data_IF_357736632377
#
_entry.id   IF_357736632377
#
_cell.length_a   1.000
_cell.length_b   1.000
_cell.length_c   1.000
_cell.angle_alpha   90.00
_cell.angle_beta   90.00
_cell.angle_gamma   90.00
#
_symmetry.space_group_name_H-M   'P 1'
#
loop_
_entity.id
_entity.type
_entity.pdbx_description
1 polymer ?
#
# COMPACT_ATOMS: atom_id res chain seq x y z
N UNK A 1 4.41 3.77 2.25
CA UNK A 1 3.26 3.19 3.20
C UNK A 1 4.03 3.66 4.34
N UNK A 2 2.83 4.44 5.51
CA UNK A 2 3.15 4.90 6.99
C UNK A 2 3.15 4.09 8.04
N UNK A 3 3.85 4.22 9.10
CA UNK A 3 4.87 3.32 9.90
C UNK A 3 3.30 2.97 10.92
N UNK A 4 2.58 4.00 11.14
CA UNK A 4 1.16 3.93 12.38
C UNK A 4 0.37 2.98 11.39
N UNK A 5 -0.05 2.91 9.84
CA UNK A 5 -0.73 2.17 9.26
C UNK A 5 -0.32 0.63 9.51
N UNK A 6 1.37 0.39 9.49
CA UNK A 6 1.95 -0.96 9.59
C UNK A 6 1.50 -1.56 10.80
N UNK A 7 2.42 -0.82 12.06
CA UNK A 7 2.07 -0.90 13.46
C UNK A 7 0.49 -1.61 14.13
N UNK A 8 -0.31 -1.28 13.27
CA UNK A 8 -1.95 -1.21 13.25
C UNK A 8 -2.32 -2.45 12.98
N UNK A 9 -1.60 -2.98 11.61
CA UNK A 9 -1.95 -3.96 11.22
C UNK A 9 -1.35 -5.04 11.65
N UNK A 10 0.04 -4.88 11.49
CA UNK A 10 0.91 -6.25 11.71
C UNK A 10 1.28 -6.19 12.96
N UNK A 11 1.00 -5.55 14.00
CA UNK A 11 1.91 -5.84 15.31
C UNK A 11 2.99 -4.92 15.38
N UNK A 12 3.67 -4.63 14.13
CA UNK A 12 4.74 -4.19 14.76
C UNK A 12 5.11 -2.88 13.22
N UNK A 13 6.40 -2.52 13.21
CA UNK A 13 7.09 -1.95 11.61
C UNK A 13 7.96 -2.90 11.17
N UNK A 14 7.71 -3.53 9.98
CA UNK A 14 9.03 -3.77 9.41
C UNK A 14 9.82 -3.25 8.94
N UNK A 15 11.19 -3.43 8.35
CA UNK A 15 12.79 -2.62 8.20
C UNK A 15 11.99 -1.62 6.98
N UNK A 16 12.21 -0.76 7.00
CA UNK A 16 11.83 0.25 5.72
C UNK A 16 12.86 0.70 5.01
N UNK A 17 12.82 0.85 4.08
CA UNK A 17 14.00 1.53 3.31
C UNK A 17 13.60 2.01 1.57
N UNK A 18 13.80 3.39 1.41
CA UNK A 18 13.15 4.44 -0.09
C UNK A 18 13.44 3.47 -0.96
N UNK A 19 12.45 3.57 -1.58
CA UNK A 19 13.04 2.65 -3.11
C UNK A 19 12.53 3.46 -4.07
N UNK A 20 12.26 3.31 -5.46
CA UNK A 20 11.58 3.78 -6.29
C UNK A 20 11.42 2.81 -7.69
N UNK A 21 10.15 3.43 -8.44
CA UNK A 21 9.76 2.12 -9.88
C UNK A 21 9.82 3.37 -10.65
N UNK A 22 9.99 2.44 -11.83
CA UNK A 22 10.11 3.43 -13.32
C UNK A 22 8.45 3.07 -13.91
N UNK A 23 8.32 3.93 -15.01
CA UNK A 23 7.11 3.85 -15.08
C UNK A 23 5.71 3.53 -14.77
N UNK A 24 5.65 4.09 -13.49
CA UNK A 24 4.74 4.52 -12.75
C UNK A 24 4.32 5.38 -12.50
N UNK A 25 2.76 5.55 -11.68
CA UNK A 25 2.60 7.09 -10.69
C UNK A 25 1.86 6.53 -10.05
N UNK A 26 1.73 7.45 -8.55
CA UNK A 26 1.11 7.02 -7.61
C UNK A 26 -0.47 8.08 -7.87
N UNK A 27 -1.36 7.50 -8.54
CA UNK A 27 -2.50 7.69 -8.85
C UNK A 27 -3.23 8.61 -7.82
N UNK A 28 -3.83 9.16 -7.67
CA UNK A 28 -5.16 9.35 -6.56
C UNK A 28 -6.66 8.33 -7.00
N UNK A 29 -7.31 8.42 -5.96
CA UNK A 29 -8.41 6.93 -6.57
C UNK A 29 -9.96 7.98 -6.42
N UNK A 30 -10.89 7.94 -6.85
CA UNK A 30 -12.31 8.52 -6.91
C UNK A 30 -12.90 8.14 -5.25
N UNK A 31 -13.00 8.57 -4.34
CA UNK A 31 -13.59 8.49 -3.22
C UNK A 31 -12.63 8.31 -2.04
N UNK A 32 -11.27 7.78 -2.59
CA UNK A 32 -10.73 6.71 -1.12
C UNK A 32 -9.27 7.75 -1.06
N UNK A 33 -9.01 8.05 -0.11
CA UNK A 33 -7.51 8.67 0.53
C UNK A 33 -6.47 8.12 0.55
N UNK A 34 -6.04 6.97 -0.39
CA UNK A 34 -4.94 6.15 -0.38
C UNK A 34 -4.78 5.95 -1.96
N UNK A 35 -3.48 5.87 -2.61
CA UNK A 35 -3.29 6.05 -3.82
C UNK A 35 -3.74 4.28 -4.54
N UNK A 36 -3.75 4.45 -6.03
CA UNK A 36 -3.41 3.38 -6.45
C UNK A 36 -2.07 3.29 -7.59
N UNK A 37 -1.36 2.11 -7.56
CA UNK A 37 0.05 2.66 -8.37
C UNK A 37 -0.35 2.23 -10.10
N UNK A 38 -0.37 3.26 -10.64
CA UNK A 38 -0.57 3.03 -12.14
C UNK A 38 0.59 3.50 -13.31
N UNK A 39 0.40 2.69 -14.73
CA UNK A 39 0.83 2.87 -15.26
C UNK A 39 1.71 4.74 -16.16
N UNK A 40 2.69 4.82 -15.99
CA UNK A 40 2.92 6.21 -16.57
C UNK A 40 4.32 6.18 -16.92
N UNK A 41 4.73 7.27 -17.72
CA UNK A 41 6.28 7.39 -18.12
C UNK A 41 7.06 7.84 -17.17
N UNK A 42 6.49 7.96 -15.94
CA UNK A 42 7.05 9.04 -14.39
C UNK A 42 7.64 7.55 -13.88
N UNK A 43 8.86 8.53 -12.88
CA UNK A 43 9.06 7.99 -11.69
C UNK A 43 8.21 7.71 -10.21
N UNK A 44 8.54 6.71 -9.71
CA UNK A 44 7.63 6.69 -8.40
C UNK A 44 8.47 6.16 -7.06
N UNK A 45 8.51 7.53 -6.31
CA UNK A 45 9.05 7.23 -4.92
C UNK A 45 8.30 6.42 -4.04
N UNK A 46 8.67 5.19 -3.34
CA UNK A 46 7.96 4.91 -2.12
C UNK A 46 8.49 4.45 -0.97
N UNK A 47 8.43 3.51 -0.49
CA UNK A 47 8.94 2.55 0.37
C UNK A 47 8.72 1.06 0.33
N UNK A 48 10.12 0.32 0.50
CA UNK A 48 10.32 -0.98 0.29
C UNK A 48 10.22 -1.63 1.75
N UNK A 49 9.42 -2.78 1.98
CA UNK A 49 9.48 -3.28 3.16
C UNK A 49 9.97 -4.55 3.03
N UNK A 50 11.25 -4.73 4.18
CA UNK A 50 12.03 -5.86 3.94
C UNK A 50 12.05 -6.70 5.65
N UNK A 51 12.23 -7.87 5.42
CA UNK A 51 11.98 -8.83 6.74
C UNK A 51 10.45 -9.06 7.39
N UNK A 52 9.42 -8.80 5.86
CA UNK A 52 8.13 -9.07 5.77
C UNK A 52 7.92 -10.90 6.23
N UNK A 53 7.40 -11.43 7.21
CA UNK A 53 7.09 -12.59 7.77
C UNK A 53 5.96 -13.00 6.76
N UNK A 54 5.39 -14.33 6.63
CA UNK A 54 4.79 -15.13 6.15
C UNK A 54 3.36 -14.73 6.56
N UNK A 55 3.32 -14.43 8.02
CA UNK A 55 2.63 -13.97 8.66
C UNK A 55 2.00 -12.52 8.53
N UNK A 56 2.86 -11.73 7.99
CA UNK A 56 2.50 -10.27 7.97
C UNK A 56 1.95 -10.72 6.52
N UNK A 57 2.33 -11.12 5.45
CA UNK A 57 1.67 -11.23 4.38
C UNK A 57 0.39 -11.77 3.73
N UNK A 58 -0.01 -12.94 4.79
CA UNK A 58 -0.90 -12.97 4.75
C UNK A 58 -2.03 -11.35 5.06
N UNK A 59 -2.02 -11.28 5.97
CA UNK A 59 -2.67 -9.92 7.12
C UNK A 59 -2.32 -9.19 6.01
N UNK A 60 -1.21 -8.13 4.88
CA UNK A 60 -1.40 -7.78 3.81
C UNK A 60 -2.30 -8.03 3.06
N UNK A 61 -2.21 -9.33 2.83
CA UNK A 61 -3.11 -9.84 1.25
C UNK A 61 -4.48 -9.70 1.74
N UNK A 62 -4.72 -10.04 2.97
CA UNK A 62 -6.24 -9.95 2.95
C UNK A 62 -6.63 -8.61 3.16
N UNK A 63 -5.55 -7.92 3.44
CA UNK A 63 -6.25 -6.08 3.87
C UNK A 63 -6.73 -5.79 2.24
N UNK A 64 -5.65 -6.19 1.51
CA UNK A 64 -5.91 -5.41 0.01
C UNK A 64 -6.31 -6.05 -0.75
N UNK A 65 -6.87 -7.37 -0.59
CA UNK A 65 -7.75 -8.58 -0.87
C UNK A 65 -8.33 -8.26 -2.39
N UNK A 66 -9.54 -7.83 -1.83
CA UNK A 66 -10.51 -7.01 -2.78
C UNK A 66 -10.23 -5.95 -4.00
N UNK A 67 -9.22 -5.47 -4.00
CA UNK A 67 -9.16 -4.19 -4.39
C UNK A 67 -8.08 -4.06 -5.19
N UNK A 68 -7.01 -4.70 -5.06
CA UNK A 68 -5.16 -4.55 -5.57
C UNK A 68 -5.06 -5.90 -6.06
N UNK A 69 -3.87 -5.57 -7.94
CA UNK A 69 -3.32 -7.27 -7.95
C UNK A 69 -1.84 -7.68 -7.28
N UNK A 70 -1.70 -8.29 -6.83
CA UNK A 70 -0.01 -8.71 -6.31
C UNK A 70 0.66 -8.62 -7.57
N UNK A 71 1.76 -7.19 -7.62
CA UNK A 71 2.55 -7.85 -9.19
C UNK A 71 4.40 -7.78 -8.21
N UNK A 72 4.83 -7.75 -9.42
CA UNK A 72 6.53 -7.93 -9.29
C UNK A 72 7.30 -6.79 -9.80
N UNK A 73 7.63 -5.86 -9.32
CA UNK A 73 7.86 -4.31 -10.34
C UNK A 73 9.71 -4.42 -10.19
N UNK A 74 10.40 -4.33 -11.22
CA UNK A 74 11.63 -4.14 -11.05
C UNK A 74 12.14 -2.79 -10.17
N UNK A 75 12.39 -2.53 -8.89
CA UNK A 75 13.47 -1.26 -8.77
C UNK A 75 14.48 -0.90 -8.63
N UNK A 76 14.42 0.73 -9.29
CA UNK A 76 15.59 1.66 -9.78
C UNK A 76 16.52 1.02 -8.76
N UNK A 77 18.25 1.37 -9.37
CA UNK A 77 19.23 0.97 -8.48
C UNK A 77 19.22 -0.79 -8.44
N UNK A 78 18.65 -1.68 -8.87
CA UNK A 78 18.19 -2.96 -9.20
C UNK A 78 17.54 -4.25 -8.17
N UNK A 79 17.12 -4.79 -8.18
CA UNK A 79 16.26 -5.94 -7.49
C UNK A 79 14.98 -5.52 -7.98
N UNK A 80 14.06 -6.48 -6.70
CA UNK A 80 12.70 -6.59 -7.34
C UNK A 80 11.91 -6.45 -5.92
N UNK A 81 10.66 -5.90 -6.06
CA UNK A 81 9.91 -5.87 -5.15
C UNK A 81 8.61 -6.19 -5.35
N UNK A 82 7.51 -7.08 -4.85
CA UNK A 82 6.03 -7.01 -4.90
C UNK A 82 5.39 -5.84 -4.42
N UNK A 83 4.14 -5.10 -4.87
CA UNK A 83 3.33 -4.35 -5.07
C UNK A 83 1.93 -4.22 -4.96
N UNK A 84 1.32 -3.89 -4.50
CA UNK A 84 -0.42 -4.25 -4.63
C UNK A 84 -0.82 -2.47 -5.86
N UNK A 85 -1.49 -3.36 -6.94
CA UNK A 85 -1.61 -2.06 -7.62
C UNK A 85 -2.98 -2.25 -8.27
N UNK A 86 -3.55 -1.57 -8.27
CA UNK A 86 -5.11 -1.20 -8.73
C UNK A 86 -5.67 -2.05 -9.59
N UNK A 87 -6.72 -2.54 -9.90
CA UNK A 87 -7.29 -3.14 -11.07
C UNK A 87 -7.42 -2.69 -12.34
N UNK A 88 -7.04 -3.16 -13.72
CA UNK A 88 -6.99 -2.44 -15.00
C UNK A 88 -8.29 -2.00 -15.45
N UNK A 89 -8.92 -2.23 -14.51
CA UNK A 89 -10.78 -1.59 -14.88
C UNK A 89 -10.67 -0.55 -13.86
N UNK A 90 -10.10 -0.43 -12.46
CA UNK A 90 -10.30 0.43 -11.62
C UNK A 90 -9.56 2.03 -12.77
N UNK A 91 -10.46 2.76 -11.86
CA UNK A 91 -10.81 4.25 -12.37
C UNK A 91 -9.74 5.18 -11.65
N UNK A 92 -8.36 5.64 -11.97
CA UNK A 92 -7.36 6.26 -10.98
C UNK A 92 -8.03 7.71 -12.30
N UNK A 93 -7.53 8.57 -10.76
CA UNK A 93 -8.13 10.16 -11.26
C UNK A 93 -6.64 10.51 -11.90
N UNK A 94 -7.16 11.65 -12.58
CA UNK A 94 -5.70 12.12 -13.51
C UNK A 94 -4.44 13.05 -12.60
N UNK A 95 -4.85 13.44 -11.22
CA UNK A 95 -4.20 13.87 -10.29
C UNK A 95 -2.87 12.75 -10.00
N UNK A 96 -1.98 13.42 -9.58
CA UNK A 96 -1.06 12.95 -8.50
C UNK A 96 -1.62 12.29 -6.84
N UNK A 97 -1.32 11.21 -6.45
CA UNK A 97 -1.95 11.48 -4.67
C UNK A 97 -0.92 11.93 -3.87
N UNK A 98 -1.15 12.70 -2.70
CA UNK A 98 -0.56 13.65 -1.91
C UNK A 98 -0.35 12.64 -0.91
N UNK A 99 0.96 12.60 -0.22
CA UNK A 99 1.31 11.95 0.60
C UNK A 99 0.89 12.84 1.62
N UNK A 100 1.32 13.99 1.65
CA UNK A 100 1.21 15.24 2.69
C UNK A 100 -0.58 15.32 3.32
N UNK A 101 -1.19 15.30 1.79
CA UNK A 101 -2.57 15.44 2.54
C UNK A 101 -2.96 14.06 3.11
N UNK A 102 -2.72 12.67 2.32
CA UNK A 102 -3.11 12.01 3.53
C UNK A 102 -2.69 11.68 4.86
N UNK A 103 -1.80 12.46 5.33
CA UNK A 103 -1.30 12.50 6.80
C UNK A 103 -2.43 13.12 7.93
N UNK A 104 -3.32 14.48 6.95
CA UNK A 104 -4.57 14.62 7.60
C UNK A 104 -5.28 13.91 7.60
N UNK A 105 -5.23 12.79 6.83
CA UNK A 105 -6.60 11.50 6.84
C UNK A 105 -5.86 10.48 8.15
N UNK A 106 -4.34 10.49 8.62
CA UNK A 106 -3.59 8.81 9.22
C UNK A 106 -4.40 8.73 10.48
N UNK A 107 -5.01 9.97 11.25
CA UNK A 107 -5.36 9.26 12.43
C UNK A 107 -6.77 8.61 12.14
N UNK A 108 -8.12 9.43 11.37
CA UNK A 108 -9.24 8.35 10.78
C UNK A 108 -8.77 7.15 10.21
N UNK A 109 -7.67 7.22 9.31
CA UNK A 109 -7.41 5.89 8.50
C UNK A 109 -7.01 4.58 9.23
N UNK A 110 -6.26 5.07 10.61
CA UNK A 110 -5.30 4.15 11.39
C UNK A 110 -6.59 3.68 12.26
N UNK A 111 -7.34 4.06 12.42
CA UNK A 111 -8.77 3.58 13.40
C UNK A 111 -9.57 2.98 12.51
N UNK A 112 -9.59 3.17 11.20
CA UNK A 112 -10.33 2.25 10.21
C UNK A 112 -9.95 1.28 10.12
N UNK A 113 -8.54 0.86 9.99
CA UNK A 113 -7.38 -0.48 10.31
C UNK A 113 -7.44 -0.76 11.23
N UNK A 114 -7.81 -0.27 12.33
CA UNK A 114 -7.60 -1.30 13.86
C UNK A 114 -8.95 -1.63 13.91
N UNK A 115 -10.30 -1.37 13.25
CA UNK A 115 -11.43 -1.94 13.36
C UNK A 115 -11.57 -3.23 12.49
N UNK A 116 -11.14 -2.99 11.41
CA UNK A 116 -10.76 -4.47 10.15
C UNK A 116 -9.95 -5.03 11.12
N UNK A 117 -8.91 -4.87 11.54
CA UNK A 117 -8.03 -5.90 12.18
C UNK A 117 -8.79 -6.45 13.29
N UNK A 118 -9.53 -5.81 14.33
CA UNK A 118 -10.69 -6.69 15.58
C UNK A 118 -11.35 -7.53 14.47
N UNK A 119 -11.69 -6.96 13.47
CA UNK A 119 -12.75 -7.83 12.85
C UNK A 119 -12.22 -9.21 12.10
N UNK A 120 -11.05 -9.02 11.84
CA UNK A 120 -10.56 -9.89 10.77
C UNK A 120 -9.88 -11.10 11.90
N UNK A 121 -9.64 -10.97 13.01
CA UNK A 121 -9.07 -11.71 13.94
C UNK A 121 -10.30 -12.24 14.58
N UNK A 122 -11.67 -12.26 14.26
CA UNK A 122 -12.38 -12.75 14.62
C UNK A 122 -13.34 -13.67 13.61
N UNK A 123 -12.81 -13.94 12.63
CA UNK A 123 -13.25 -14.97 11.80
C UNK A 123 -12.58 -16.02 11.61
N UNK A 124 -13.19 -17.00 12.00
CA UNK A 124 -13.08 -18.67 11.77
C UNK A 124 -11.75 -18.82 10.81
N UNK A 125 -11.15 -19.31 11.21
CA UNK A 125 -9.72 -20.13 10.49
C UNK A 125 -10.61 -21.28 9.16
#
# INVERSE_FOLDING_TARGET
>A
MFPEVLRVLLGRVPDRTPATVESWRAAALPGRVYPALVPSDSRTDGVLLSGVSERDWRILDAYEDDLYDLVRLPLVGGGHAWTYIAPTDAVALDEDWSAVEFEMHLAPYTAACRSWRANHRAAPR
#
